data_IF_484353374457
#
_entry.id   IF_484353374457
#
_cell.length_a   1.000
_cell.length_b   1.000
_cell.length_c   1.000
_cell.angle_alpha   90.00
_cell.angle_beta   90.00
_cell.angle_gamma   90.00
#
_symmetry.space_group_name_H-M   'P 1'
#
loop_
_entity.id
_entity.type
_entity.pdbx_description
1 polymer ?
#
# COMPACT_ATOMS: atom_id res chain seq x y z
N UNK A 1 5.56 17.40 -52.54
CA UNK A 1 5.96 16.06 -51.58
C UNK A 1 4.55 16.76 -50.01
N UNK A 2 3.59 16.69 -49.83
CA UNK A 2 3.01 17.18 -48.85
C UNK A 2 2.74 16.39 -47.67
N UNK A 3 3.40 16.68 -46.88
CA UNK A 3 3.52 15.76 -45.19
C UNK A 3 2.43 15.83 -44.86
N UNK A 4 1.64 14.51 -44.83
CA UNK A 4 0.38 14.75 -44.25
C UNK A 4 0.68 14.41 -42.62
N UNK A 5 0.48 15.31 -41.91
CA UNK A 5 0.26 15.72 -40.20
C UNK A 5 -0.76 14.47 -39.96
N UNK A 6 -0.29 13.04 -39.41
CA UNK A 6 -0.96 12.30 -38.90
C UNK A 6 -1.40 12.90 -37.36
N UNK A 7 -2.56 13.45 -37.46
CA UNK A 7 -3.83 13.56 -36.37
C UNK A 7 -3.77 12.63 -35.90
N UNK A 8 -2.26 12.54 -34.75
CA UNK A 8 -3.09 11.98 -33.46
C UNK A 8 -5.00 11.76 -32.97
N UNK A 9 -5.41 11.06 -33.45
CA UNK A 9 -6.64 10.70 -33.25
C UNK A 9 -6.87 10.98 -31.32
N UNK A 10 -7.42 11.79 -30.78
CA UNK A 10 -7.36 12.13 -29.55
C UNK A 10 -8.88 11.32 -29.11
N UNK A 11 -8.22 10.43 -28.31
CA UNK A 11 -9.17 9.23 -27.63
C UNK A 11 -9.82 10.11 -27.05
N UNK A 12 -11.10 9.94 -26.78
CA UNK A 12 -12.14 10.37 -26.07
C UNK A 12 -11.75 9.87 -24.12
N UNK A 13 -11.87 11.42 -23.67
CA UNK A 13 -11.91 10.32 -21.92
C UNK A 13 -12.95 9.53 -22.37
N UNK A 14 -12.73 8.27 -20.60
CA UNK A 14 -13.73 7.70 -20.06
C UNK A 14 -14.61 8.29 -18.91
N UNK A 15 -15.83 8.10 -18.94
CA UNK A 15 -16.85 8.47 -17.95
C UNK A 15 -15.82 8.65 -16.76
N UNK A 16 -16.71 9.19 -15.91
CA UNK A 16 -15.99 8.83 -14.22
C UNK A 16 -15.93 7.29 -13.56
N UNK A 17 -16.98 6.73 -14.10
CA UNK A 17 -17.79 5.51 -13.91
C UNK A 17 -17.01 4.57 -14.57
N UNK A 18 -16.51 4.96 -16.21
CA UNK A 18 -15.83 3.60 -16.90
C UNK A 18 -14.17 3.64 -15.89
N UNK A 19 -13.64 5.05 -16.02
CA UNK A 19 -12.39 5.32 -15.06
C UNK A 19 -12.09 4.71 -13.83
N UNK A 20 -13.37 4.54 -13.42
CA UNK A 20 -13.21 3.94 -11.66
C UNK A 20 -13.00 2.21 -11.65
N UNK A 21 -14.14 2.13 -12.94
CA UNK A 21 -13.76 0.84 -13.61
C UNK A 21 -12.54 0.20 -13.63
N UNK A 22 -11.94 0.97 -14.45
CA UNK A 22 -10.38 0.62 -15.05
C UNK A 22 -9.57 0.81 -14.02
N UNK A 23 -9.94 1.60 -12.77
CA UNK A 23 -8.95 1.58 -11.86
C UNK A 23 -8.92 0.10 -11.31
N UNK A 24 -10.47 -0.34 -10.62
CA UNK A 24 -10.56 -1.46 -9.87
C UNK A 24 -10.34 -2.44 -10.52
N UNK A 25 -10.15 -2.63 -11.92
CA UNK A 25 -9.62 -3.45 -12.78
C UNK A 25 -7.95 -3.84 -12.71
N UNK A 26 -7.75 -3.04 -11.36
CA UNK A 26 -6.32 -3.34 -11.46
C UNK A 26 -6.22 -4.01 -9.88
N UNK A 27 -7.11 -4.11 -9.61
CA UNK A 27 -7.34 -5.51 -8.99
C UNK A 27 -6.46 -7.03 -8.66
N UNK A 28 -6.86 -7.35 -9.97
CA UNK A 28 -5.87 -8.39 -10.87
C UNK A 28 -4.77 -8.60 -10.36
N UNK A 29 -3.71 -7.49 -10.45
CA UNK A 29 -2.34 -7.26 -10.02
C UNK A 29 -2.04 -7.30 -8.52
N UNK A 30 -2.98 -6.79 -7.67
CA UNK A 30 -2.43 -6.84 -6.03
C UNK A 30 -1.95 -7.94 -5.35
N UNK A 31 -0.99 -7.61 -4.72
CA UNK A 31 -0.37 -8.52 -3.92
C UNK A 31 -0.99 -9.67 -2.67
N UNK A 32 -2.12 -9.62 -3.03
CA UNK A 32 -2.83 -11.04 -2.24
C UNK A 32 -2.59 -12.11 -3.23
N UNK A 33 -2.68 -11.68 -4.32
CA UNK A 33 -2.73 -13.09 -5.57
C UNK A 33 -1.15 -13.29 -5.53
N UNK A 34 -0.25 -12.54 -4.69
CA UNK A 34 1.13 -13.05 -5.12
C UNK A 34 1.47 -14.42 -4.64
N UNK A 35 2.34 -15.49 -4.98
CA UNK A 35 2.40 -16.69 -4.33
C UNK A 35 2.63 -16.96 -2.68
N UNK A 36 3.70 -15.74 -2.43
CA UNK A 36 3.85 -15.40 -0.94
C UNK A 36 2.63 -15.34 0.00
N UNK A 37 1.67 -14.38 -0.42
CA UNK A 37 0.29 -13.82 0.46
C UNK A 37 -0.33 -15.01 0.38
N UNK A 38 -0.32 -15.90 -0.83
CA UNK A 38 -1.35 -17.02 -0.71
C UNK A 38 -0.56 -18.39 0.15
N UNK A 39 0.31 -19.00 -0.15
CA UNK A 39 1.08 -19.87 1.02
C UNK A 39 0.55 -19.34 2.21
N UNK A 40 1.22 -18.07 2.58
CA UNK A 40 0.91 -17.18 4.07
C UNK A 40 -0.53 -17.65 4.82
N UNK A 41 -1.66 -17.10 3.37
CA UNK A 41 -3.41 -17.15 3.77
C UNK A 41 -3.85 -18.86 3.84
N UNK A 42 -2.67 -19.36 3.15
CA UNK A 42 -2.74 -21.09 3.20
C UNK A 42 -2.29 -21.92 4.52
N UNK A 43 -1.51 -21.22 5.37
CA UNK A 43 -0.89 -21.73 6.60
C UNK A 43 0.53 -22.80 5.67
N UNK A 44 1.08 -22.11 4.74
CA UNK A 44 2.07 -23.14 4.19
C UNK A 44 3.62 -22.21 4.34
N UNK A 45 2.93 -21.27 5.22
CA UNK A 45 4.28 -20.82 5.56
C UNK A 45 4.83 -20.73 7.21
N UNK A 46 5.81 -21.23 6.80
CA UNK A 46 6.60 -21.26 8.32
C UNK A 46 7.21 -20.35 9.82
N UNK A 47 7.08 -20.68 10.54
CA UNK A 47 6.89 -19.50 11.77
C UNK A 47 8.16 -18.65 10.96
N UNK A 48 9.63 -18.39 10.87
CA UNK A 48 10.43 -17.76 10.12
C UNK A 48 10.15 -17.08 8.95
N UNK A 49 9.30 -17.58 8.36
CA UNK A 49 8.71 -17.16 6.72
C UNK A 49 7.88 -15.50 7.50
N UNK A 50 7.18 -16.24 8.01
CA UNK A 50 6.12 -15.13 8.28
C UNK A 50 6.36 -13.71 9.27
N UNK A 51 7.62 -14.62 10.13
CA UNK A 51 8.43 -13.37 10.93
C UNK A 51 9.25 -12.77 9.75
N UNK A 52 10.35 -13.43 9.02
CA UNK A 52 10.55 -12.25 8.02
C UNK A 52 9.71 -11.65 7.28
N UNK A 53 8.55 -11.74 6.68
CA UNK A 53 7.38 -11.03 6.48
C UNK A 53 7.29 -9.45 7.58
N UNK A 54 7.23 -10.31 8.61
CA UNK A 54 6.78 -8.54 9.72
C UNK A 54 7.86 -8.01 9.69
N UNK A 55 9.33 -8.58 9.72
CA UNK A 55 10.46 -7.59 9.87
C UNK A 55 10.28 -6.71 8.35
N UNK A 56 10.38 -7.50 7.39
CA UNK A 56 10.88 -6.75 5.94
C UNK A 56 9.64 -5.97 5.55
N UNK A 57 8.26 -6.19 5.88
CA UNK A 57 7.02 -5.37 5.94
C UNK A 57 6.84 -4.20 7.10
N UNK A 58 7.66 -3.92 8.40
CA UNK A 58 7.19 -2.87 8.99
C UNK A 58 8.48 -1.93 8.42
N UNK A 59 9.49 -1.88 7.72
CA UNK A 59 9.84 -0.95 7.00
C UNK A 59 8.77 -0.37 5.87
N UNK A 60 8.31 -0.68 5.46
CA UNK A 60 7.06 -0.01 4.49
C UNK A 60 6.28 0.66 5.59
N UNK A 61 5.72 -0.21 7.06
CA UNK A 61 4.92 0.79 7.60
C UNK A 61 5.23 2.37 7.77
N UNK A 62 6.67 1.98 8.72
CA UNK A 62 6.90 3.22 8.84
C UNK A 62 7.41 4.84 7.56
N UNK A 63 7.69 3.88 6.51
CA UNK A 63 7.75 4.78 5.41
C UNK A 63 6.33 5.44 5.23
N UNK A 64 5.26 5.21 5.61
CA UNK A 64 3.69 5.64 4.98
C UNK A 64 3.73 6.79 5.44
N UNK A 65 3.77 6.73 6.84
CA UNK A 65 3.85 8.32 7.08
C UNK A 65 4.38 9.16 6.48
N UNK A 66 5.93 8.99 6.47
CA UNK A 66 7.07 9.56 5.53
C UNK A 66 6.51 10.32 4.29
N UNK A 67 5.85 9.00 3.54
CA UNK A 67 5.56 9.23 1.71
C UNK A 67 4.18 10.03 1.96
N UNK A 68 3.42 10.27 3.25
CA UNK A 68 1.63 11.27 3.15
C UNK A 68 2.15 12.48 3.41
N UNK A 69 3.70 12.51 4.26
CA UNK A 69 3.89 14.02 4.86
C UNK A 69 4.75 14.66 3.56
N UNK A 70 5.59 13.50 2.95
CA UNK A 70 6.00 14.28 1.29
C UNK A 70 4.67 14.87 0.12
N UNK A 71 3.49 14.09 0.45
CA UNK A 71 2.01 14.41 -0.36
C UNK A 71 1.42 15.40 0.20
N UNK A 72 1.61 15.77 1.59
CA UNK A 72 1.23 16.94 2.52
C UNK A 72 1.73 18.33 1.73
N UNK A 73 3.13 18.05 2.08
CA UNK A 73 3.85 19.03 1.51
C UNK A 73 3.60 19.94 0.37
N UNK A 74 3.26 19.10 -0.71
CA UNK A 74 3.31 19.33 -2.32
C UNK A 74 1.96 19.82 -2.35
N UNK A 75 0.83 19.44 -0.95
CA UNK A 75 -0.71 20.34 -1.27
C UNK A 75 -1.08 21.25 -0.94
N UNK A 76 -1.53 22.08 -1.80
CA UNK A 76 -2.04 23.71 -1.24
C UNK A 76 -2.95 24.00 -0.44
N UNK A 77 -4.05 23.34 -1.11
CA UNK A 77 -5.28 23.55 -0.33
C UNK A 77 -5.43 22.83 0.56
N UNK A 78 -6.12 23.70 1.54
CA UNK A 78 -5.90 23.34 3.02
C UNK A 78 -7.06 22.44 3.52
N UNK A 79 -7.90 22.51 2.81
CA UNK A 79 -9.02 21.70 2.71
C UNK A 79 -8.80 19.90 2.66
N UNK A 80 -7.67 19.93 1.29
CA UNK A 80 -7.41 18.43 1.08
C UNK A 80 -6.01 18.23 1.94
N UNK A 81 -5.75 19.05 2.67
CA UNK A 81 -4.84 18.61 4.03
C UNK A 81 -5.36 18.22 5.01
N UNK A 82 -6.20 19.14 5.36
CA UNK A 82 -6.96 18.12 6.87
C UNK A 82 -7.48 16.97 6.74
N UNK A 83 -8.33 16.66 5.26
CA UNK A 83 -8.12 15.09 5.27
C UNK A 83 -7.24 14.35 5.26
N UNK A 84 -5.90 14.85 3.94
CA UNK A 84 -4.94 14.16 3.59
C UNK A 84 -4.10 13.73 5.45
N UNK A 85 -4.14 14.55 6.35
CA UNK A 85 -3.00 14.46 7.76
C UNK A 85 -3.72 13.69 8.46
N UNK A 86 -4.84 12.97 8.11
CA UNK A 86 -5.07 11.88 9.09
C UNK A 86 -4.65 10.86 9.26
N UNK A 87 -4.48 10.43 7.53
CA UNK A 87 -3.23 9.39 7.37
C UNK A 87 -2.05 8.60 8.16
N UNK A 88 -1.74 9.96 8.30
CA UNK A 88 -0.52 10.20 9.10
C UNK A 88 -0.47 9.84 10.66
N UNK A 89 -1.46 10.63 11.15
CA UNK A 89 -2.38 10.57 12.35
C UNK A 89 -2.50 8.78 12.56
N UNK A 90 -3.37 8.20 12.09
CA UNK A 90 -3.41 6.51 11.90
C UNK A 90 -2.03 5.83 12.35
N UNK A 91 -0.82 6.12 11.50
CA UNK A 91 0.23 5.71 11.51
C UNK A 91 1.55 5.75 12.76
N UNK A 92 1.08 7.26 12.54
CA UNK A 92 2.33 7.87 14.24
C UNK A 92 1.55 8.10 15.17
N UNK A 93 0.24 7.92 15.07
CA UNK A 93 -0.84 7.80 16.41
C UNK A 93 -1.22 9.25 17.08
N UNK A 94 -1.66 9.60 17.85
CA UNK A 94 -1.95 10.19 18.90
C UNK A 94 -1.86 10.54 20.37
N UNK A 95 -2.47 11.30 20.79
CA UNK A 95 -2.62 11.23 22.84
C UNK A 95 -3.50 10.44 22.78
N UNK A 96 -4.56 9.09 22.09
CA UNK A 96 -5.05 8.75 22.34
C UNK A 96 -5.23 7.53 21.79
N UNK A 97 -4.47 7.52 20.79
CA UNK A 97 -4.31 6.51 20.01
C UNK A 97 -2.98 6.10 19.60
N UNK A 98 -2.23 4.82 19.88
CA UNK A 98 -0.99 4.42 19.57
C UNK A 98 -0.32 4.72 18.15
N UNK A 99 -1.53 4.51 16.93
CA UNK A 99 -1.25 4.22 15.85
C UNK A 99 -0.78 3.28 15.15
N UNK A 100 -0.93 2.82 13.95
CA UNK A 100 -0.45 1.55 13.10
C UNK A 100 0.90 1.02 13.30
N UNK A 101 1.94 1.42 13.91
CA UNK A 101 3.13 1.70 13.74
C UNK A 101 3.64 0.72 15.38
N UNK A 102 2.99 1.41 16.02
CA UNK A 102 2.99 0.78 17.13
C UNK A 102 2.02 -1.12 17.62
N UNK A 103 1.15 -0.39 16.35
CA UNK A 103 0.24 -1.72 16.44
C UNK A 103 0.90 -2.53 15.81
N UNK A 104 1.90 -2.17 14.82
CA UNK A 104 2.93 -3.62 14.24
C UNK A 104 4.03 -3.93 14.77
N UNK A 105 4.82 -3.47 15.55
CA UNK A 105 5.54 -3.61 16.37
C UNK A 105 4.90 -4.78 17.30
N UNK A 106 3.61 -4.53 17.97
CA UNK A 106 2.68 -5.38 18.63
C UNK A 106 2.55 -6.68 18.29
N UNK A 107 2.38 -6.73 16.61
CA UNK A 107 2.09 -7.35 15.89
C UNK A 107 3.53 -9.00 15.71
N UNK A 108 4.48 -8.07 15.43
CA UNK A 108 6.04 -8.57 15.87
C UNK A 108 6.52 -9.29 16.70
N UNK A 109 5.82 -8.53 18.15
CA UNK A 109 5.69 -9.48 20.07
C UNK A 109 5.06 -10.51 19.52
N UNK A 110 3.95 -10.30 19.08
CA UNK A 110 2.90 -11.69 18.84
C UNK A 110 3.86 -12.64 18.14
N UNK A 111 4.29 -12.13 17.16
CA UNK A 111 4.38 -13.41 16.44
C UNK A 111 6.43 -13.98 17.49
N UNK A 112 6.66 -13.51 18.26
CA UNK A 112 7.57 -14.22 19.15
C UNK A 112 9.21 -13.53 18.87
N UNK A 113 8.73 -11.74 18.24
CA UNK A 113 10.24 -10.84 17.84
C UNK A 113 10.12 -10.14 19.03
N UNK A 114 11.73 -9.94 18.94
CA UNK A 114 12.08 -8.71 20.14
C UNK A 114 11.68 -7.04 19.22
N UNK A 115 10.81 -6.67 20.05
CA UNK A 115 10.72 -4.98 19.73
C UNK A 115 11.89 -4.20 19.05
N UNK A 116 12.60 -4.40 19.86
CA UNK A 116 14.15 -4.01 19.85
C UNK A 116 14.90 -4.53 18.03
N UNK A 117 14.58 -5.44 17.84
CA UNK A 117 14.99 -5.96 16.59
C UNK A 117 14.06 -5.65 15.10
N UNK A 118 12.78 -5.24 15.28
CA UNK A 118 12.43 -5.12 14.29
C UNK A 118 12.23 -3.85 14.39
N UNK A 119 12.64 -2.39 15.19
CA UNK A 119 13.30 -1.55 15.06
C UNK A 119 14.26 -0.99 14.68
N UNK A 120 15.76 -2.10 14.73
CA UNK A 120 16.67 -1.92 14.21
C UNK A 120 16.69 -1.58 13.00
N UNK A 121 16.07 -2.44 12.12
CA UNK A 121 15.84 -2.58 10.53
C UNK A 121 16.89 -3.62 9.95
N UNK A 122 17.61 -4.08 10.72
CA UNK A 122 18.80 -4.97 10.79
C UNK A 122 18.16 -6.29 9.26
N UNK A 123 16.79 -6.48 9.52
CA UNK A 123 16.50 -7.86 8.94
C UNK A 123 15.45 -7.31 7.55
N UNK A 124 15.83 -6.05 7.57
CA UNK A 124 15.14 -5.50 5.96
C UNK A 124 16.34 -5.58 5.27
N UNK A 125 15.18 -6.87 3.69
CA UNK A 125 16.24 -7.00 2.67
C UNK A 125 16.47 -5.93 1.89
N UNK A 126 17.08 -5.55 1.10
CA UNK A 126 17.71 -4.46 0.24
C UNK A 126 16.89 -4.38 -1.11
N UNK A 127 15.76 -5.19 -1.29
CA UNK A 127 15.04 -5.13 -2.47
C UNK A 127 13.55 -4.97 -1.78
N UNK A 128 13.57 -4.60 -0.70
CA UNK A 128 12.50 -4.40 0.26
C UNK A 128 12.44 -2.70 -0.09
N UNK A 129 13.87 -2.18 0.71
CA UNK A 129 14.24 -1.17 0.47
C UNK A 129 13.96 -0.32 -0.82
N UNK A 130 14.94 -0.51 -1.62
CA UNK A 130 14.70 -0.16 -2.68
C UNK A 130 13.25 -0.39 -3.42
N UNK A 131 11.81 -0.59 -3.60
CA UNK A 131 10.22 -0.82 -3.69
C UNK A 131 9.97 0.19 -2.76
N UNK A 132 10.42 0.51 -1.27
CA UNK A 132 9.67 1.35 -0.52
C UNK A 132 10.37 2.58 -1.02
N UNK A 133 11.55 2.95 -1.05
CA UNK A 133 12.12 4.18 -1.18
C UNK A 133 11.77 4.87 -2.65
N UNK A 134 11.90 3.55 -3.36
CA UNK A 134 11.13 4.13 -4.77
C UNK A 134 10.23 4.52 -4.86
N UNK A 135 8.63 4.17 -3.93
CA UNK A 135 7.27 5.03 -3.33
C UNK A 135 7.74 6.20 -2.76
N UNK A 136 8.41 6.54 -1.93
CA UNK A 136 8.50 7.03 -0.85
C UNK A 136 9.17 8.22 -2.01
N UNK A 137 9.80 8.45 -2.90
CA UNK A 137 10.70 9.13 -3.65
C UNK A 137 9.82 9.29 -4.91
N UNK A 138 8.88 9.05 -5.67
CA UNK A 138 8.06 9.12 -6.17
C UNK A 138 6.73 10.18 -5.14
N UNK A 139 6.22 10.10 -4.10
CA UNK A 139 5.26 10.73 -3.51
C UNK A 139 6.36 12.22 -2.85
N UNK A 140 7.36 12.18 -3.00
CA UNK A 140 7.99 13.54 -2.87
C UNK A 140 8.29 14.59 -4.10
N UNK A 141 8.30 13.77 -5.30
CA UNK A 141 8.77 14.42 -6.81
C UNK A 141 7.23 14.54 -7.84
N UNK A 142 6.23 13.55 -7.57
CA UNK A 142 5.21 13.73 -8.43
C UNK A 142 4.32 15.15 -8.00
N UNK A 143 3.75 15.93 -8.79
CA UNK A 143 2.50 16.46 -8.62
C UNK A 143 1.74 15.81 -7.38
N UNK A 144 0.98 16.50 -6.48
CA UNK A 144 0.38 16.00 -5.29
C UNK A 144 -1.12 14.69 -5.77
N UNK A 145 -1.33 14.86 -6.82
CA UNK A 145 -2.83 14.37 -7.02
C UNK A 145 -2.16 13.12 -7.78
N UNK A 146 -0.89 13.25 -8.16
CA UNK A 146 -0.54 11.82 -8.99
C UNK A 146 0.19 11.26 -7.90
N UNK A 147 0.84 11.80 -6.49
CA UNK A 147 1.17 11.06 -5.57
C UNK A 147 -0.26 10.47 -5.01
N UNK A 148 -1.43 11.11 -4.31
CA UNK A 148 -2.57 10.50 -4.05
C UNK A 148 -3.13 9.58 -4.89
N UNK A 149 -3.04 9.23 -6.26
CA UNK A 149 -3.44 8.43 -7.32
C UNK A 149 -2.52 6.90 -6.73
N UNK A 150 -0.94 7.39 -6.54
CA UNK A 150 -0.41 6.17 -6.10
C UNK A 150 -0.82 5.42 -4.63
N UNK A 151 -1.44 6.37 -4.13
CA UNK A 151 -2.27 5.14 -2.76
C UNK A 151 -3.56 4.64 -3.04
N UNK A 152 -4.05 4.52 -4.22
CA UNK A 152 -4.85 3.87 -4.48
C UNK A 152 -5.16 2.52 -4.42
N UNK A 153 -3.98 1.69 -4.15
CA UNK A 153 -3.99 0.15 -4.08
C UNK A 153 -4.96 -0.10 -2.50
N UNK A 154 -5.14 0.93 -1.36
CA UNK A 154 -6.16 0.64 -0.58
C UNK A 154 -7.81 0.64 -1.16
N UNK A 155 -8.08 1.14 -2.22
CA UNK A 155 -9.37 0.33 -2.83
C UNK A 155 -9.49 -1.58 -2.66
N UNK A 156 -8.27 -2.17 -2.32
CA UNK A 156 -8.11 -3.43 -2.29
C UNK A 156 -7.60 -4.05 -0.72
N UNK A 157 -6.94 -3.11 -0.22
CA UNK A 157 -7.03 -3.85 1.24
C UNK A 157 -7.63 -3.88 2.15
N UNK A 158 -8.79 -3.43 1.97
CA UNK A 158 -9.95 -4.19 3.06
C UNK A 158 -10.24 -5.92 2.72
N UNK A 159 -9.24 -6.50 2.02
CA UNK A 159 -9.79 -7.65 1.33
C UNK A 159 -8.78 -8.43 1.50
N UNK A 160 -7.19 -8.14 2.02
CA UNK A 160 -6.36 -8.84 1.93
C UNK A 160 -6.50 -8.73 3.86
N UNK A 161 -6.93 -7.91 4.31
CA UNK A 161 -6.93 -7.18 6.00
C UNK A 161 -8.04 -8.67 6.33
N UNK A 162 -9.02 -8.85 5.87
CA UNK A 162 -10.29 -9.62 6.05
C UNK A 162 -9.71 -11.42 6.18
N UNK A 163 -9.17 -11.43 4.94
CA UNK A 163 -8.54 -12.99 4.57
C UNK A 163 -7.28 -13.47 5.65
N UNK A 164 -6.56 -12.32 6.17
CA UNK A 164 -5.55 -12.50 7.16
C UNK A 164 -6.05 -12.78 8.81
N UNK A 165 -7.31 -12.01 8.82
CA UNK A 165 -8.39 -12.27 10.35
C UNK A 165 -8.46 -13.78 10.18
N UNK A 166 -9.14 -14.04 8.99
CA UNK A 166 -10.02 -15.26 9.04
C UNK A 166 -8.94 -16.36 9.15
N UNK A 167 -7.74 -16.34 8.36
CA UNK A 167 -7.10 -17.75 8.52
C UNK A 167 -6.34 -17.68 9.27
N UNK A 168 -5.25 -16.83 9.93
CA UNK A 168 -4.13 -16.60 10.62
C UNK A 168 -4.48 -17.39 11.73
N UNK A 169 -5.53 -17.21 12.69
CA UNK A 169 -5.70 -17.64 14.35
C UNK A 169 -6.13 -19.07 13.86
N UNK A 170 -6.25 -19.79 12.42
CA UNK A 170 -6.29 -21.36 11.96
C UNK A 170 -5.13 -22.04 11.81
N UNK A 171 -4.59 -20.98 10.97
CA UNK A 171 -3.18 -21.65 10.38
C UNK A 171 -2.07 -21.28 11.61
N UNK A 172 -1.82 -20.12 12.19
CA UNK A 172 -0.53 -19.93 13.12
C UNK A 172 -1.29 -19.74 14.45
N UNK A 173 -1.59 -20.76 15.20
CA UNK A 173 -2.10 -20.70 16.19
C UNK A 173 -0.96 -20.29 17.70
N UNK A 174 -0.02 -20.15 17.07
CA UNK A 174 1.65 -19.41 18.05
C UNK A 174 1.28 -17.90 17.84
N UNK A 175 0.70 -17.39 16.98
CA UNK A 175 0.95 -15.98 16.91
C UNK A 175 -0.18 -15.52 18.33
N UNK A 176 0.13 -14.55 19.11
CA UNK A 176 -1.02 -14.08 20.05
C UNK A 176 -2.08 -13.09 19.29
N UNK A 177 -3.32 -13.55 19.98
CA UNK A 177 -4.37 -12.37 19.87
C UNK A 177 -4.36 -10.96 19.31
N UNK A 178 -3.80 -10.59 20.41
CA UNK A 178 -3.28 -9.28 20.16
C UNK A 178 -2.43 -8.60 19.57
N UNK A 179 -2.02 -9.04 18.72
CA UNK A 179 -1.21 -8.83 17.42
C UNK A 179 -2.02 -8.84 16.06
N UNK A 180 -2.92 -9.28 16.34
CA UNK A 180 -4.30 -9.10 15.08
C UNK A 180 -4.81 -7.44 14.88
N UNK A 181 -4.66 -6.41 16.00
CA UNK A 181 -4.80 -5.41 16.45
C UNK A 181 -4.98 -4.66 14.68
N UNK A 182 -3.90 -4.52 14.42
CA UNK A 182 -2.96 -3.76 13.29
C UNK A 182 -4.32 -3.51 11.85
N UNK A 183 -4.65 -5.25 12.15
CA UNK A 183 -5.52 -5.75 10.92
C UNK A 183 -7.27 -5.14 11.01
N UNK A 184 -7.43 -5.09 12.23
CA UNK A 184 -8.92 -4.88 12.58
C UNK A 184 -8.66 -3.52 12.57
N UNK A 185 -8.10 -2.23 12.98
CA UNK A 185 -7.67 -0.94 12.36
C UNK A 185 -8.17 -0.79 11.53
N UNK A 186 -7.02 -1.39 10.29
CA UNK A 186 -6.92 -1.31 9.20
C UNK A 186 -8.09 -1.20 8.33
N UNK A 187 -9.56 -2.08 9.14
CA UNK A 187 -10.67 -2.43 8.10
C UNK A 187 -11.43 -1.12 8.13
N UNK A 188 -11.29 -0.39 9.16
CA UNK A 188 -12.52 0.96 9.76
C UNK A 188 -11.62 1.92 9.10
N UNK A 189 -9.89 2.44 9.07
CA UNK A 189 -9.14 3.38 8.77
C UNK A 189 -9.31 3.64 6.80
N UNK A 190 -9.46 2.47 6.11
CA UNK A 190 -9.66 2.32 4.50
C UNK A 190 -10.41 2.97 3.78
N UNK A 191 -11.88 2.55 4.30
CA UNK A 191 -12.84 3.19 3.61
C UNK A 191 -12.76 4.46 3.41
N UNK A 192 -12.26 5.32 4.33
CA UNK A 192 -12.11 7.04 4.51
C UNK A 192 -11.45 7.46 3.43
N UNK A 193 -10.28 6.66 3.49
CA UNK A 193 -8.65 7.00 2.54
C UNK A 193 -9.04 6.82 1.34
N UNK A 194 -10.13 5.53 0.86
CA UNK A 194 -10.31 5.03 0.03
C UNK A 194 -11.32 6.18 -1.20
N UNK A 195 -12.35 6.55 -0.01
CA UNK A 195 -13.22 7.84 -0.29
C UNK A 195 -12.70 9.13 -1.19
N UNK A 196 -11.53 9.34 -0.19
CA UNK A 196 -10.89 10.57 -0.82
C UNK A 196 -10.24 10.64 -2.05
N UNK A 197 -9.28 10.00 -1.85
CA UNK A 197 -8.08 9.69 -2.98
C UNK A 197 -8.52 9.30 -4.50
N UNK A 198 -9.79 8.35 -4.59
CA UNK A 198 -10.49 8.01 -5.52
C UNK A 198 -11.04 9.35 -6.06
N UNK A 199 -11.59 9.89 -5.65
CA UNK A 199 -12.66 11.64 -5.59
C UNK A 199 -11.31 12.28 -6.63
N UNK A 200 -10.47 12.85 -5.46
CA UNK A 200 -9.06 13.73 -6.27
C UNK A 200 -8.74 12.83 -7.44
N UNK A 201 -8.31 11.46 -7.42
CA UNK A 201 -7.89 11.09 -8.80
C UNK A 201 -9.43 11.14 -9.94
N UNK A 202 -9.92 10.90 -9.67
CA UNK A 202 -11.34 11.28 -10.81
C UNK A 202 -11.49 12.90 -11.27
N UNK A 203 -11.64 13.65 -10.26
CA UNK A 203 -11.58 15.24 -10.49
C UNK A 203 -10.27 15.51 -11.23
N UNK A 204 -9.19 14.95 -11.10
CA UNK A 204 -7.69 15.34 -11.70
C UNK A 204 -7.28 14.91 -12.98
N UNK A 205 -7.51 13.21 -13.15
CA UNK A 205 -7.17 13.31 -14.42
C UNK A 205 -8.30 13.24 -15.47
N UNK A 206 -8.19 14.45 -16.03
CA UNK A 206 -9.79 14.60 -16.95
C UNK A 206 -9.58 14.20 -18.88
N UNK A 207 -8.34 13.69 -19.01
CA UNK A 207 -8.15 13.34 -20.49
C UNK A 207 -7.87 12.19 -20.46
N UNK A 208 -8.42 10.79 -21.85
CA UNK A 208 -7.84 10.11 -21.79
C UNK A 208 -6.04 9.65 -21.53
N UNK A 209 -5.49 10.53 -21.84
CA UNK A 209 -4.01 10.75 -21.66
C UNK A 209 -3.50 10.29 -20.40
N UNK A 210 -4.36 11.62 -19.55
CA UNK A 210 -3.92 11.75 -17.53
C UNK A 210 -4.69 10.37 -17.28
N UNK A 211 -5.84 9.95 -17.82
CA UNK A 211 -6.86 8.36 -17.18
C UNK A 211 -5.66 7.32 -17.68
N UNK A 212 -4.71 7.29 -18.17
CA UNK A 212 -3.72 6.15 -18.65
C UNK A 212 -3.15 5.95 -17.93
N UNK A 213 -1.95 7.69 -18.06
CA UNK A 213 -1.59 7.94 -16.56
C UNK A 213 -1.61 7.15 -15.29
N UNK A 214 -2.77 7.86 -15.09
CA UNK A 214 -3.42 7.33 -13.96
C UNK A 214 -3.10 5.51 -13.50
N UNK A 215 -3.96 4.78 -14.30
CA UNK A 215 -3.51 3.72 -14.80
C UNK A 215 -1.95 2.76 -14.62
N UNK A 216 -1.03 3.80 -15.03
CA UNK A 216 0.43 3.61 -14.84
C UNK A 216 0.83 3.62 -13.52
N UNK A 217 0.39 4.87 -12.58
CA UNK A 217 1.01 5.22 -11.01
C UNK A 217 0.43 4.33 -10.21
N UNK A 218 -1.01 3.55 -10.61
CA UNK A 218 -1.18 3.09 -9.99
C UNK A 218 -0.81 1.16 -10.00
N UNK A 219 -0.48 1.23 -11.27
CA UNK A 219 0.37 -0.18 -11.57
C UNK A 219 1.56 -0.02 -11.10
N UNK A 220 2.20 1.27 -10.77
CA UNK A 220 3.95 0.90 -10.33
C UNK A 220 3.50 0.77 -9.10
N UNK A 221 2.45 1.68 -8.59
CA UNK A 221 2.23 1.20 -6.61
C UNK A 221 2.33 -0.24 -6.71
N UNK A 222 1.48 -1.09 -7.42
CA UNK A 222 1.05 -2.75 -7.21
C UNK A 222 2.84 -3.62 -7.45
N UNK A 223 3.31 -2.99 -8.74
CA UNK A 223 4.44 -3.83 -9.13
C UNK A 223 5.72 -2.94 -7.44
N UNK A 224 5.46 -2.49 -6.75
CA UNK A 224 6.80 -1.61 -5.32
C UNK A 224 5.88 -3.07 -4.70
N UNK A 225 4.37 -3.23 -4.56
CA UNK A 225 4.23 -4.25 -3.57
C UNK A 225 4.25 -5.64 -3.69
N UNK A 226 4.32 -5.97 -5.03
CA UNK A 226 4.68 -6.95 -5.66
C UNK A 226 6.30 -7.24 -5.58
N UNK A 227 6.74 -6.34 -6.14
CA UNK A 227 8.82 -6.88 -5.81
C UNK A 227 8.89 -6.93 -4.17
N UNK A 228 8.16 -6.28 -3.30
CA UNK A 228 8.87 -6.56 -1.93
C UNK A 228 8.73 -7.67 -1.38
N UNK A 229 7.33 -8.35 -1.73
CA UNK A 229 6.75 -10.02 -1.78
C UNK A 229 8.06 -10.98 -2.84
N UNK A 230 8.26 -10.40 -4.12
CA UNK A 230 9.47 -11.62 -4.93
C UNK A 230 10.41 -11.57 -3.99
N UNK A 231 11.36 -10.35 -3.63
CA UNK A 231 12.54 -10.31 -2.56
C UNK A 231 12.30 -11.37 -1.82
N UNK A 232 11.28 -11.06 -0.52
CA UNK A 232 11.01 -11.84 0.27
C UNK A 232 10.96 -13.50 0.01
N UNK A 233 10.52 -13.90 -1.22
CA UNK A 233 9.80 -15.23 -1.68
C UNK A 233 11.13 -15.47 -1.69
N UNK A 234 12.14 -15.26 -2.94
CA UNK A 234 13.32 -15.60 -3.17
C UNK A 234 14.70 -15.64 -1.96
N UNK A 235 14.47 -14.72 -0.72
CA UNK A 235 15.08 -15.20 0.39
C UNK A 235 14.92 -16.30 1.22
N UNK A 236 13.46 -16.39 1.54
CA UNK A 236 12.45 -17.36 2.11
C UNK A 236 12.51 -19.03 1.67
N UNK A 237 12.52 -19.13 0.77
CA UNK A 237 12.37 -20.06 -0.51
C UNK A 237 10.93 -20.64 -0.13
N UNK A 238 10.11 -19.88 -0.59
CA UNK A 238 8.70 -19.96 -0.80
C UNK A 238 8.05 -20.43 -2.03
N UNK A 239 8.47 -21.71 -2.38
CA UNK A 239 8.04 -22.62 -3.45
C UNK A 239 6.25 -22.72 -3.56
#
# INVERSE_FOLDING_TARGET
MEWTSSSEMLMEPWSKEEFERQLRAKESRYHIHHPFHIAMNSGRCTREQVQGWVYNRFYYQIAIPLKDAAVLANMPDREQRRQWVLRILDHDGTQGDEGGIEAWLRLGEACGLQREEVKSLKHVLPGVRFAVDAYVNFARRAPWQEAVCSSLTELFAPTIHRKRLESWPQFYPWIEAGGYEYFRKRLSEARRDVEHGLQVTLDYFQTREAQQRALEILQFKLDVLWSMLDTMQHTYGIG
#
